data_IF_474251142720
#
_entry.id   IF_474251142720
#
_cell.length_a   1.000
_cell.length_b   1.000
_cell.length_c   1.000
_cell.angle_alpha   90.00
_cell.angle_beta   90.00
_cell.angle_gamma   90.00
#
_symmetry.space_group_name_H-M   'P 1'
#
loop_
_entity.id
_entity.type
_entity.pdbx_description
1 polymer ?
#
# COMPACT_ATOMS: atom_id res chain seq x y z
N UNK A 1 66.84 33.26 7.73
CA UNK A 1 66.42 32.48 9.03
C UNK A 1 65.24 32.27 9.34
N UNK A 2 64.44 31.54 9.34
CA UNK A 2 64.85 29.97 9.41
C UNK A 2 63.18 29.51 9.84
N UNK A 3 63.18 28.30 9.70
CA UNK A 3 61.80 27.73 9.55
C UNK A 3 61.56 27.24 10.46
N UNK A 4 60.05 26.40 11.19
CA UNK A 4 59.97 25.19 11.48
C UNK A 4 58.54 24.97 11.76
N UNK A 5 58.35 23.96 11.14
CA UNK A 5 56.93 22.93 10.99
C UNK A 5 56.95 22.01 12.29
N UNK A 6 55.70 21.97 13.03
CA UNK A 6 55.38 20.54 13.79
C UNK A 6 54.19 20.38 13.88
N UNK A 7 53.30 19.66 12.73
CA UNK A 7 53.53 18.00 12.92
C UNK A 7 52.10 18.10 14.10
N UNK A 8 51.06 16.87 13.21
CA UNK A 8 50.10 15.74 13.39
C UNK A 8 49.91 15.60 14.69
N UNK A 9 48.54 15.09 15.19
CA UNK A 9 48.25 14.13 15.86
C UNK A 9 46.76 14.05 15.41
N UNK A 10 46.24 13.18 14.87
CA UNK A 10 45.06 12.38 14.90
C UNK A 10 44.36 11.72 15.90
N UNK A 11 43.05 12.18 16.89
CA UNK A 11 42.58 12.24 17.98
C UNK A 11 41.09 11.70 17.87
N UNK A 12 40.48 11.13 17.50
CA UNK A 12 39.57 10.25 18.21
C UNK A 12 38.36 10.98 18.12
N UNK A 13 37.36 10.29 16.87
CA UNK A 13 36.14 10.46 16.91
C UNK A 13 35.58 9.87 18.59
N UNK A 14 34.73 10.91 19.57
CA UNK A 14 34.16 10.32 20.74
C UNK A 14 32.97 9.67 20.53
N UNK A 15 32.86 8.72 20.80
CA UNK A 15 31.51 7.57 20.65
C UNK A 15 30.91 8.36 21.82
N UNK A 16 29.63 8.79 22.15
CA UNK A 16 29.09 8.66 23.22
C UNK A 16 28.79 7.29 23.74
N UNK A 17 29.28 6.91 24.68
CA UNK A 17 29.01 5.18 25.71
C UNK A 17 28.15 5.98 26.35
N UNK A 18 26.91 5.52 25.86
CA UNK A 18 26.02 5.76 27.43
C UNK A 18 24.77 4.37 26.95
N UNK A 19 25.14 3.03 27.67
CA UNK A 19 24.67 2.28 28.54
C UNK A 19 23.19 1.65 28.38
N UNK A 20 23.13 0.31 28.62
CA UNK A 20 22.44 -0.83 28.19
C UNK A 20 21.27 -0.17 29.28
N UNK A 21 19.77 0.42 28.60
CA UNK A 21 18.58 0.15 29.15
C UNK A 21 17.48 -0.80 28.72
N UNK A 22 17.13 -1.56 29.19
CA UNK A 22 16.59 -2.71 29.10
C UNK A 22 15.34 -1.99 27.93
N UNK A 23 15.25 -2.11 27.06
CA UNK A 23 14.34 -2.01 26.38
C UNK A 23 13.23 -3.16 26.42
N UNK A 24 12.36 -3.01 27.09
CA UNK A 24 10.88 -4.02 27.18
C UNK A 24 10.19 -4.20 26.24
N UNK A 25 9.61 -5.47 25.15
CA UNK A 25 9.35 -5.51 24.28
C UNK A 25 7.95 -4.41 23.57
N UNK A 26 9.02 -3.72 22.92
CA UNK A 26 7.92 -2.64 22.08
C UNK A 26 7.00 -3.97 20.98
N UNK A 27 6.14 -3.49 20.93
CA UNK A 27 4.70 -4.06 20.94
C UNK A 27 4.42 -3.19 19.54
N UNK A 28 5.32 -3.41 18.68
CA UNK A 28 5.14 -2.73 17.01
C UNK A 28 3.58 -3.68 16.45
N UNK A 29 2.63 -2.77 17.07
CA UNK A 29 0.97 -3.21 16.78
C UNK A 29 1.29 -3.51 14.85
N UNK A 30 1.13 -4.95 14.55
CA UNK A 30 1.17 -4.89 13.47
C UNK A 30 -0.05 -4.22 12.89
N UNK A 31 -0.25 -3.47 11.99
CA UNK A 31 -1.15 -2.93 11.70
C UNK A 31 -2.03 -4.17 10.86
N UNK A 32 -2.57 -4.79 11.53
CA UNK A 32 -2.97 -6.11 11.12
C UNK A 32 -3.22 -6.24 9.21
N UNK A 33 -2.23 -7.42 8.72
CA UNK A 33 -2.25 -7.22 7.87
C UNK A 33 -3.53 -7.70 7.26
N UNK A 34 -4.31 -6.97 7.13
CA UNK A 34 -5.62 -7.46 5.94
C UNK A 34 -5.31 -9.18 5.40
N UNK A 35 -5.78 -9.58 5.89
CA UNK A 35 -5.49 -11.19 5.01
C UNK A 35 -5.52 -10.58 3.82
N UNK A 36 -4.82 -10.62 2.80
CA UNK A 36 -4.79 -10.75 1.58
C UNK A 36 -6.06 -11.90 0.60
N UNK A 37 -7.23 -11.52 1.43
CA UNK A 37 -8.47 -12.22 0.24
C UNK A 37 -7.77 -11.79 -1.06
N UNK A 38 -8.03 -13.05 -1.57
CA UNK A 38 -7.33 -13.23 -3.14
C UNK A 38 -8.65 -11.98 -3.91
N UNK A 39 -7.27 -11.04 -3.97
CA UNK A 39 -8.00 -9.45 -3.99
C UNK A 39 -8.91 -9.40 -5.39
N UNK A 40 -9.89 -9.36 -5.57
CA UNK A 40 -11.05 -9.09 -6.50
C UNK A 40 -10.92 -7.20 -6.41
N UNK A 41 -9.67 -6.55 -6.57
CA UNK A 41 -9.70 -5.49 -6.55
C UNK A 41 -9.52 -5.31 -8.01
N UNK A 42 -9.89 -4.33 -8.54
CA UNK A 42 -9.82 -3.85 -10.11
C UNK A 42 -8.95 -2.29 -10.40
N UNK A 43 -7.78 -1.73 -10.91
CA UNK A 43 -6.96 -0.98 -10.80
C UNK A 43 -7.16 -0.37 -12.02
N UNK A 44 -8.14 1.10 -11.95
CA UNK A 44 -8.43 1.87 -12.85
C UNK A 44 -7.30 3.22 -12.73
N UNK A 45 -6.93 4.08 -14.14
CA UNK A 45 -6.60 5.35 -14.15
C UNK A 45 -7.45 6.44 -13.91
N UNK A 46 -7.35 7.24 -13.22
CA UNK A 46 -8.57 7.83 -12.90
C UNK A 46 -7.87 9.28 -14.34
N UNK A 47 -9.45 9.45 -14.85
CA UNK A 47 -9.22 10.91 -15.51
C UNK A 47 -9.78 11.92 -14.74
N UNK A 48 -9.79 12.82 -14.97
CA UNK A 48 -10.83 13.75 -14.74
C UNK A 48 -11.18 14.28 -16.26
N UNK A 49 -12.72 14.64 -16.37
CA UNK A 49 -13.91 15.10 -16.75
C UNK A 49 -13.35 16.78 -17.14
N UNK A 50 -13.82 17.24 -17.57
CA UNK A 50 -13.65 18.88 -17.52
C UNK A 50 -14.57 19.94 -17.48
N UNK A 51 -15.68 18.69 -16.42
CA UNK A 51 -16.99 18.95 -15.62
C UNK A 51 -16.61 19.11 -13.97
N UNK A 52 -15.32 18.49 -13.78
CA UNK A 52 -14.98 18.44 -12.44
C UNK A 52 -15.09 16.65 -12.10
N UNK A 53 -15.81 16.14 -12.89
CA UNK A 53 -16.14 15.18 -12.02
C UNK A 53 -15.38 13.70 -12.39
N UNK A 54 -14.75 12.78 -11.16
CA UNK A 54 -13.70 11.61 -11.42
C UNK A 54 -14.39 10.81 -12.56
N UNK A 55 -13.70 10.29 -13.30
CA UNK A 55 -14.02 9.05 -14.57
C UNK A 55 -13.10 8.23 -14.32
N UNK A 56 -13.30 6.71 -13.92
CA UNK A 56 -12.56 5.63 -14.39
C UNK A 56 -12.08 5.43 -15.75
N UNK A 57 -10.91 5.59 -15.91
CA UNK A 57 -10.22 5.18 -17.21
C UNK A 57 -9.60 4.13 -17.51
N UNK A 58 -8.45 3.68 -17.86
CA UNK A 58 -7.83 2.70 -18.49
C UNK A 58 -7.51 1.47 -17.03
N UNK A 59 -7.69 0.48 -17.10
CA UNK A 59 -7.71 -0.92 -16.28
C UNK A 59 -6.67 -1.14 -16.17
N UNK A 60 -6.13 -1.30 -15.40
CA UNK A 60 -4.81 -2.24 -15.35
C UNK A 60 -4.67 -3.67 -14.66
N UNK A 61 -3.86 -4.66 -14.75
CA UNK A 61 -3.82 -5.59 -14.79
C UNK A 61 -3.39 -5.81 -12.59
N UNK A 62 -2.16 -4.78 -12.21
CA UNK A 62 -1.91 -4.79 -10.95
C UNK A 62 -1.80 -3.52 -10.28
N UNK A 63 -1.83 -3.27 -9.10
CA UNK A 63 -1.58 -2.53 -8.16
C UNK A 63 -0.29 -1.53 -8.56
N UNK A 64 0.62 -2.16 -8.71
CA UNK A 64 2.29 -1.91 -8.99
C UNK A 64 2.09 -0.81 -10.41
N UNK A 65 1.42 -1.96 -11.33
CA UNK A 65 0.93 -1.09 -12.96
C UNK A 65 0.27 -0.12 -13.13
N UNK A 66 -0.94 0.21 -12.00
CA UNK A 66 -0.98 1.50 -11.74
C UNK A 66 -0.75 2.42 -10.94
N UNK A 67 0.53 2.30 -10.27
CA UNK A 67 1.25 3.27 -9.66
C UNK A 67 2.07 3.36 -10.59
N UNK A 68 2.68 2.88 -11.17
CA UNK A 68 3.38 3.36 -12.18
C UNK A 68 3.07 4.05 -13.56
N UNK A 69 1.76 3.70 -14.15
CA UNK A 69 1.29 4.73 -14.96
C UNK A 69 0.33 5.86 -14.52
N UNK A 70 0.12 5.86 -13.52
CA UNK A 70 -0.67 7.18 -12.42
C UNK A 70 0.59 8.11 -12.66
N UNK A 71 2.40 7.77 -12.57
CA UNK A 71 2.99 8.18 -12.01
C UNK A 71 3.73 8.83 -13.36
N UNK A 72 3.95 7.67 -14.46
CA UNK A 72 3.86 8.39 -15.54
C UNK A 72 3.07 9.49 -16.24
N UNK A 73 1.76 9.67 -15.91
CA UNK A 73 0.95 10.40 -16.73
C UNK A 73 0.64 11.64 -15.64
N UNK A 74 1.44 11.79 -14.58
CA UNK A 74 1.31 12.78 -13.49
C UNK A 74 0.04 12.45 -12.74
N UNK A 75 -0.90 11.55 -12.75
CA UNK A 75 -2.35 11.32 -12.13
C UNK A 75 -2.75 10.44 -11.06
N UNK A 76 -3.75 10.03 -11.12
CA UNK A 76 -3.76 9.10 -10.01
C UNK A 76 -4.66 7.66 -10.38
N UNK A 77 -4.78 6.87 -9.39
CA UNK A 77 -5.45 5.68 -9.74
C UNK A 77 -6.32 5.37 -8.68
N UNK A 78 -7.50 4.69 -9.41
CA UNK A 78 -8.33 4.16 -8.17
C UNK A 78 -8.32 3.19 -7.84
N UNK A 79 -8.64 1.99 -6.81
CA UNK A 79 -8.89 1.02 -6.49
C UNK A 79 -9.89 0.47 -5.98
N UNK A 80 -10.69 -0.85 -7.13
CA UNK A 80 -12.25 -0.62 -6.74
C UNK A 80 -12.45 -2.18 -6.34
N UNK A 81 -13.30 -2.40 -5.36
CA UNK A 81 -13.85 -3.54 -4.83
C UNK A 81 -15.04 -3.66 -4.52
N UNK A 82 -15.33 -4.56 -5.59
CA UNK A 82 -16.79 -5.33 -5.50
C UNK A 82 -17.40 -6.21 -4.34
N UNK A 83 -18.78 -5.87 -4.26
CA UNK A 83 -19.12 -6.28 -2.50
C UNK A 83 -20.72 -6.60 -3.08
N UNK A 84 -20.91 -7.83 -2.60
CA UNK A 84 -22.99 -8.02 -2.60
C UNK A 84 -22.99 -8.23 -1.04
N UNK A 85 -24.59 -7.70 -1.10
CA UNK A 85 -24.86 -8.60 0.21
C UNK A 85 -25.97 -9.72 -0.12
N UNK A 86 -25.35 -10.47 0.89
CA UNK A 86 -25.76 -11.42 0.89
C UNK A 86 -27.35 -11.78 2.43
N UNK A 87 -28.59 -12.03 2.22
CA UNK A 87 -29.54 -12.14 3.06
C UNK A 87 -29.59 -13.22 2.96
N UNK A 88 -29.43 -13.72 4.51
CA UNK A 88 -30.63 -14.80 5.06
C UNK A 88 -31.19 -14.43 5.60
N UNK A 89 -32.80 -15.21 5.37
CA UNK A 89 -33.92 -15.14 6.48
C UNK A 89 -34.41 -16.41 6.96
N UNK A 90 -34.07 -17.29 6.74
CA UNK A 90 -34.10 -18.63 7.55
C UNK A 90 -34.42 -18.29 8.92
N UNK A 91 -33.89 -17.84 9.66
CA UNK A 91 -34.54 -17.61 11.09
C UNK A 91 -35.63 -16.90 11.59
N UNK A 92 -36.18 -15.94 10.58
CA UNK A 92 -37.07 -15.17 10.67
C UNK A 92 -36.17 -13.57 11.10
N UNK A 93 -35.08 -13.59 11.33
CA UNK A 93 -34.61 -12.14 11.14
C UNK A 93 -33.39 -12.40 10.27
N UNK A 94 -33.55 -10.99 9.82
CA UNK A 94 -32.58 -11.11 8.35
C UNK A 94 -31.17 -10.99 8.88
N UNK A 95 -30.16 -11.63 8.15
CA UNK A 95 -28.74 -11.68 8.59
C UNK A 95 -28.15 -11.54 7.07
N UNK A 96 -27.25 -9.80 7.23
CA UNK A 96 -27.01 -9.45 6.31
C UNK A 96 -25.31 -9.37 6.24
N UNK A 97 -25.17 -10.12 5.26
CA UNK A 97 -23.59 -10.28 5.04
C UNK A 97 -23.18 -9.87 3.48
N UNK A 98 -21.69 -9.34 4.03
CA UNK A 98 -20.76 -8.55 3.06
C UNK A 98 -20.09 -9.65 2.41
N UNK A 99 -20.14 -10.24 0.83
CA UNK A 99 -19.08 -11.33 0.52
C UNK A 99 -18.48 -10.36 -0.51
N UNK A 100 -17.54 -10.84 -1.02
CA UNK A 100 -16.64 -10.19 -2.03
C UNK A 100 -16.59 -10.77 -3.77
N UNK A 101 -17.51 -10.09 -4.11
CA UNK A 101 -17.25 -11.06 -5.76
C UNK A 101 -16.29 -11.34 -6.03
N UNK A 102 -16.21 -12.78 -6.81
CA UNK A 102 -14.73 -12.80 -6.96
C UNK A 102 -15.05 -12.60 -8.49
N UNK A 103 -14.28 -12.62 -9.41
CA UNK A 103 -13.92 -12.46 -10.57
C UNK A 103 -13.83 -13.67 -11.46
N UNK A 104 -14.89 -14.92 -12.01
CA UNK A 104 -14.19 -15.91 -12.68
C UNK A 104 -13.48 -15.29 -14.28
N UNK A 105 -12.23 -15.15 -14.30
CA UNK A 105 -12.46 -15.15 -15.44
C UNK A 105 -12.54 -16.82 -16.01
N UNK A 106 -13.63 -16.42 -17.11
CA UNK A 106 -13.92 -18.12 -17.52
C UNK A 106 -13.23 -17.92 -19.04
N UNK A 107 -12.05 -18.73 -18.64
CA UNK A 107 -10.95 -18.93 -19.54
C UNK A 107 -11.99 -19.90 -20.87
N UNK A 108 -12.67 -19.40 -21.83
CA UNK A 108 -13.27 -20.27 -23.10
C UNK A 108 -12.27 -20.81 -23.77
N UNK A 109 -11.59 -22.20 -23.37
CA UNK A 109 -10.92 -22.89 -24.70
C UNK A 109 -11.53 -22.73 -25.66
N UNK A 110 -11.83 -22.01 -26.84
CA UNK A 110 -12.25 -22.51 -28.53
C UNK A 110 -11.13 -22.80 -28.99
#
# INVERSE_FOLDING_TARGET
>A
MATATTEAATGRIAEPKATAGKTGPVSRRRRGARAAEPSTARFFLIKMSGNGTVELGQEVASENEAMVESFRVGGSFAVVTEWKAQVDLATGVPIIKKEAVRSEKKVTHS
#
